data_IF_940654986709
#
_entry.id   IF_940654986709
#
_cell.length_a   1.000
_cell.length_b   1.000
_cell.length_c   1.000
_cell.angle_alpha   90.00
_cell.angle_beta   90.00
_cell.angle_gamma   90.00
#
_symmetry.space_group_name_H-M   'P 1'
#
loop_
_entity.id
_entity.type
_entity.pdbx_description
1 polymer ?
#
# COMPACT_ATOMS: atom_id res chain seq x y z
N UNK A 1 56.71 10.30 26.21
CA UNK A 1 57.51 8.65 25.74
C UNK A 1 56.49 7.80 25.12
N UNK A 2 56.63 8.26 23.77
CA UNK A 2 55.78 7.78 22.86
C UNK A 2 55.96 5.92 22.65
N UNK A 3 55.02 5.16 22.33
CA UNK A 3 55.16 4.30 22.03
C UNK A 3 53.72 3.58 20.63
N UNK A 4 54.50 4.25 19.53
CA UNK A 4 53.69 3.80 17.99
C UNK A 4 53.81 2.55 18.31
N UNK A 5 52.41 1.75 17.56
CA UNK A 5 52.18 0.44 16.84
C UNK A 5 51.45 0.50 16.03
N UNK A 6 52.19 0.05 15.01
CA UNK A 6 52.02 0.73 13.59
C UNK A 6 50.96 -0.29 13.02
N UNK A 7 49.94 0.12 12.48
CA UNK A 7 48.83 -0.29 11.46
C UNK A 7 49.39 -1.46 10.91
N UNK A 8 48.16 -2.77 11.28
CA UNK A 8 48.35 -4.32 10.21
C UNK A 8 47.11 -4.13 9.65
N UNK A 9 47.17 -4.19 8.07
CA UNK A 9 45.83 -3.74 7.11
C UNK A 9 45.94 -5.21 6.40
N UNK A 10 45.29 -6.46 6.16
CA UNK A 10 45.39 -7.20 5.62
C UNK A 10 43.59 -8.07 5.58
N UNK A 11 42.65 -7.38 4.66
CA UNK A 11 42.15 -8.13 3.89
C UNK A 11 41.46 -10.17 4.18
N UNK A 12 40.74 -9.72 3.95
CA UNK A 12 39.62 -10.69 3.93
C UNK A 12 38.25 -10.86 3.35
N UNK A 13 38.50 -10.26 2.16
CA UNK A 13 37.14 -9.82 1.77
C UNK A 13 37.14 -11.16 0.49
N UNK A 14 36.16 -11.87 0.95
CA UNK A 14 35.40 -13.17 0.71
C UNK A 14 33.98 -13.25 1.01
N UNK A 15 33.10 -12.84 0.68
CA UNK A 15 31.73 -13.09 0.66
C UNK A 15 31.60 -13.75 -0.68
N UNK A 16 30.72 -15.33 -0.54
CA UNK A 16 30.90 -15.70 -1.64
C UNK A 16 29.49 -14.99 -2.58
N UNK A 17 29.48 -14.82 -3.40
CA UNK A 17 28.22 -14.49 -4.27
C UNK A 17 27.98 -15.87 -4.86
N UNK A 18 27.37 -16.96 -3.92
CA UNK A 18 26.07 -17.80 -4.26
C UNK A 18 24.93 -16.53 -4.49
N UNK A 19 24.84 -15.66 -5.23
CA UNK A 19 23.84 -15.48 -5.88
C UNK A 19 23.61 -16.04 -7.02
N UNK A 20 22.09 -16.55 -7.47
CA UNK A 20 21.75 -17.17 -8.93
C UNK A 20 21.91 -18.80 -9.06
N UNK A 21 21.18 -19.80 -8.25
CA UNK A 21 21.26 -20.70 -8.79
C UNK A 21 19.71 -21.35 -8.50
N UNK A 22 18.79 -20.67 -7.85
CA UNK A 22 17.43 -21.19 -7.60
C UNK A 22 16.81 -19.34 -7.62
N UNK A 23 15.53 -19.82 -8.49
CA UNK A 23 14.50 -18.72 -8.14
C UNK A 23 13.67 -19.41 -7.54
N UNK A 24 13.16 -18.30 -6.69
CA UNK A 24 12.53 -18.82 -5.69
C UNK A 24 11.26 -19.15 -6.28
N UNK A 25 10.37 -20.53 -5.94
CA UNK A 25 9.50 -20.78 -5.99
C UNK A 25 8.42 -19.87 -6.02
N UNK A 26 7.39 -19.42 -7.13
CA UNK A 26 6.56 -18.58 -7.01
C UNK A 26 5.34 -19.40 -6.41
N UNK A 27 5.12 -18.64 -5.13
CA UNK A 27 3.90 -19.37 -4.35
C UNK A 27 2.64 -18.86 -5.13
N UNK A 28 2.76 -20.17 -5.54
CA UNK A 28 1.06 -19.93 -6.09
C UNK A 28 0.19 -19.81 -5.13
N UNK A 29 -0.40 -18.30 -5.00
CA UNK A 29 -1.67 -17.75 -4.85
C UNK A 29 -2.73 -18.32 -5.10
N UNK A 30 -3.43 -19.51 -4.44
CA UNK A 30 -4.51 -19.78 -4.51
C UNK A 30 -5.12 -18.43 -3.72
N UNK A 31 -6.11 -17.81 -4.69
CA UNK A 31 -7.00 -16.58 -3.69
C UNK A 31 -7.27 -17.12 -2.76
N UNK A 32 -7.41 -16.47 -1.22
CA UNK A 32 -8.61 -16.59 -0.86
C UNK A 32 -9.71 -16.97 -1.19
N UNK A 33 -10.12 -17.88 -1.02
CA UNK A 33 -11.66 -18.72 -1.93
C UNK A 33 -12.74 -17.54 -0.95
N UNK A 34 -13.14 -16.50 -1.38
CA UNK A 34 -14.46 -16.11 -1.42
C UNK A 34 -15.88 -17.45 -1.17
N UNK A 35 -15.93 -17.46 0.65
CA UNK A 35 -16.83 -18.28 1.00
C UNK A 35 -18.77 -18.29 0.61
N UNK A 36 -18.84 -17.07 -0.04
CA UNK A 36 -20.38 -17.24 -0.55
C UNK A 36 -20.19 -17.73 -2.05
N UNK A 37 -19.50 -18.83 -2.67
CA UNK A 37 -19.87 -19.70 -3.56
C UNK A 37 -20.36 -20.27 -3.30
N UNK A 38 -21.89 -20.56 -3.21
CA UNK A 38 -22.95 -22.15 -3.44
C UNK A 38 -21.58 -22.61 -4.33
N UNK A 39 -21.68 -24.24 -4.26
CA UNK A 39 -21.28 -25.44 -5.05
C UNK A 39 -22.53 -25.54 -6.39
N UNK A 40 -21.69 -24.71 -7.39
CA UNK A 40 -22.32 -24.90 -8.90
C UNK A 40 -21.97 -26.57 -8.87
N UNK A 41 -23.34 -27.65 -8.97
CA UNK A 41 -23.06 -28.56 -9.49
C UNK A 41 -22.56 -28.50 -10.91
N UNK A 42 -21.45 -29.16 -11.17
CA UNK A 42 -20.70 -29.40 -12.45
C UNK A 42 -21.55 -30.43 -13.47
N UNK A 43 -22.53 -30.02 -14.00
CA UNK A 43 -23.04 -31.35 -15.44
C UNK A 43 -21.66 -31.06 -16.37
N UNK A 44 -21.06 -32.27 -16.43
CA UNK A 44 -20.07 -32.49 -17.54
C UNK A 44 -20.55 -32.45 -18.94
N UNK A 45 -21.47 -32.27 -18.89
CA UNK A 45 -22.79 -32.15 -20.62
C UNK A 45 -22.88 -30.77 -20.83
N UNK A 46 -22.95 -29.62 -19.73
CA UNK A 46 -23.33 -28.58 -20.08
C UNK A 46 -22.69 -27.97 -21.20
N UNK A 47 -23.01 -27.25 -22.12
CA UNK A 47 -22.47 -26.92 -22.92
C UNK A 47 -21.58 -25.49 -22.64
N UNK A 48 -22.20 -25.00 -21.47
CA UNK A 48 -21.75 -23.42 -20.93
C UNK A 48 -20.03 -24.01 -19.99
N UNK A 49 -19.92 -25.31 -20.13
CA UNK A 49 -18.91 -25.81 -19.41
C UNK A 49 -17.22 -25.32 -19.82
N UNK A 50 -17.11 -24.44 -19.89
CA UNK A 50 -15.48 -23.94 -20.59
C UNK A 50 -14.41 -24.49 -19.48
N UNK A 51 -13.71 -25.44 -19.85
CA UNK A 51 -12.82 -26.14 -18.91
C UNK A 51 -11.65 -24.78 -19.06
N UNK A 52 -11.90 -24.01 -17.52
CA UNK A 52 -10.59 -22.94 -17.32
C UNK A 52 -11.74 -21.53 -17.27
N UNK A 53 -12.90 -21.79 -16.55
CA UNK A 53 -13.41 -20.86 -15.52
C UNK A 53 -12.24 -20.01 -14.94
N UNK A 54 -11.85 -18.80 -15.91
CA UNK A 54 -11.07 -18.13 -14.88
C UNK A 54 -12.04 -17.09 -14.30
N UNK A 55 -12.21 -17.33 -12.72
CA UNK A 55 -13.06 -16.49 -12.01
C UNK A 55 -12.20 -14.84 -12.25
N UNK A 56 -13.17 -15.06 -12.72
CA UNK A 56 -12.55 -13.02 -12.67
C UNK A 56 -12.79 -12.20 -10.99
N UNK A 57 -11.62 -12.55 -10.99
CA UNK A 57 -11.48 -11.38 -9.35
C UNK A 57 -11.63 -10.09 -10.18
N UNK A 58 -12.52 -9.75 -9.27
CA UNK A 58 -12.96 -8.39 -9.28
C UNK A 58 -12.33 -7.99 -8.38
N UNK A 59 -10.81 -7.27 -8.62
CA UNK A 59 -10.05 -6.66 -8.34
C UNK A 59 -10.19 -5.03 -8.67
N UNK A 60 -10.45 -4.02 -7.93
CA UNK A 60 -9.63 -3.10 -7.91
C UNK A 60 -8.32 -3.04 -9.02
N UNK A 61 -7.97 -2.39 -9.83
CA UNK A 61 -6.72 -2.11 -10.77
C UNK A 61 -5.95 -1.22 -9.78
N UNK A 62 -6.46 -0.67 -8.32
CA UNK A 62 -6.48 0.65 -7.98
C UNK A 62 -6.55 -0.14 -6.30
N UNK A 63 -5.07 -0.66 -6.01
CA UNK A 63 -5.10 -0.99 -4.47
C UNK A 63 -5.11 0.09 -3.26
N UNK A 64 -6.30 -0.06 -2.47
CA UNK A 64 -6.15 0.92 -1.14
C UNK A 64 -4.62 1.22 -0.88
N UNK A 65 -4.43 2.79 -0.37
CA UNK A 65 -3.16 2.91 0.49
C UNK A 65 -3.16 2.29 1.85
N UNK A 66 -2.33 2.23 2.35
CA UNK A 66 -2.02 2.28 3.77
C UNK A 66 -2.25 3.39 4.62
N UNK A 67 -2.39 3.66 5.84
CA UNK A 67 -2.51 4.86 6.55
C UNK A 67 -1.80 5.75 6.91
N UNK A 68 -0.19 4.99 6.63
CA UNK A 68 0.77 5.66 6.90
C UNK A 68 1.19 6.39 5.07
N UNK A 69 0.80 5.47 3.77
CA UNK A 69 0.50 5.77 2.65
C UNK A 69 -0.12 7.22 2.29
N UNK A 70 -1.61 6.98 3.34
CA UNK A 70 -2.79 7.64 2.73
C UNK A 70 -2.07 9.32 3.54
N UNK A 71 -1.54 9.63 4.82
CA UNK A 71 -1.19 10.30 5.44
C UNK A 71 -0.32 11.52 4.76
N UNK A 72 1.04 10.91 4.57
CA UNK A 72 2.02 11.09 3.51
C UNK A 72 1.40 11.56 2.20
N UNK A 73 0.30 10.82 1.53
CA UNK A 73 0.07 11.41 0.44
C UNK A 73 -0.75 12.82 0.19
N UNK A 74 -1.46 13.02 1.35
CA UNK A 74 -2.45 14.13 1.93
C UNK A 74 -1.64 15.33 2.27
N UNK A 75 -0.14 14.83 3.21
CA UNK A 75 0.63 15.98 3.40
C UNK A 75 0.87 16.23 2.43
N UNK A 76 1.73 15.48 1.43
CA UNK A 76 2.54 15.76 -0.02
C UNK A 76 1.36 16.69 -0.92
N UNK A 77 0.51 15.87 -1.64
CA UNK A 77 -0.51 16.76 -2.47
C UNK A 77 -1.16 18.10 -2.18
N UNK A 78 -1.33 18.51 -0.69
CA UNK A 78 -1.92 19.61 0.23
C UNK A 78 -1.08 20.24 0.43
N UNK A 79 0.33 19.94 0.44
CA UNK A 79 1.70 20.47 0.81
C UNK A 79 1.59 21.25 2.15
N UNK A 80 1.09 20.33 2.79
CA UNK A 80 1.10 20.71 4.34
C UNK A 80 2.85 20.25 4.64
N UNK A 81 2.87 21.73 5.86
CA UNK A 81 4.20 21.54 6.55
C UNK A 81 4.24 19.95 7.36
N UNK A 82 3.51 19.60 7.91
CA UNK A 82 3.53 17.97 8.53
C UNK A 82 2.27 16.96 8.40
N UNK A 83 2.53 15.87 8.34
CA UNK A 83 1.90 15.07 8.68
C UNK A 83 0.23 14.92 8.95
N UNK A 84 -1.00 15.06 8.76
CA UNK A 84 -2.13 15.15 9.38
C UNK A 84 -2.36 14.38 10.30
N UNK A 85 -1.66 13.06 10.28
CA UNK A 85 -1.93 12.34 11.47
C UNK A 85 -3.19 11.90 11.84
N UNK A 86 -4.31 11.80 10.80
CA UNK A 86 -5.84 11.81 11.10
C UNK A 86 -6.25 10.20 10.93
N UNK A 87 -4.90 9.33 10.01
CA UNK A 87 -5.27 8.06 10.06
C UNK A 87 -5.31 7.46 11.08
N UNK A 88 -4.44 8.14 12.19
CA UNK A 88 -4.25 7.02 13.72
C UNK A 88 -5.68 7.01 14.74
N UNK A 89 -6.90 7.80 13.97
CA UNK A 89 -7.89 7.18 14.76
C UNK A 89 -9.16 6.43 13.67
N UNK A 90 -8.32 5.88 12.13
CA UNK A 90 -9.19 5.15 11.77
C UNK A 90 -9.04 3.78 12.34
N UNK A 91 -9.90 2.81 11.80
CA UNK A 91 -9.53 1.56 12.12
C UNK A 91 -8.41 0.83 11.48
N UNK A 92 -8.00 0.05 12.17
CA UNK A 92 -6.69 -0.35 11.79
C UNK A 92 -6.04 -1.12 10.49
N UNK A 93 -4.93 -0.85 10.40
CA UNK A 93 -4.82 -2.08 8.60
C UNK A 93 -4.32 -3.23 9.40
N UNK A 94 -4.80 -3.80 8.53
CA UNK A 94 -5.01 -5.52 8.37
C UNK A 94 -3.07 -6.02 9.31
N UNK A 95 -2.49 -6.76 9.83
CA UNK A 95 -1.52 -7.19 10.12
C UNK A 95 -1.23 -8.78 9.57
N UNK A 96 -0.18 -8.87 9.00
CA UNK A 96 0.08 -10.68 8.36
C UNK A 96 0.38 -10.63 7.35
N UNK A 97 1.19 -9.15 6.67
CA UNK A 97 2.57 -9.54 5.58
C UNK A 97 3.32 -8.79 5.99
N UNK A 98 4.86 -8.81 5.50
CA UNK A 98 5.90 -8.75 5.72
C UNK A 98 5.89 -7.03 5.33
N UNK A 99 5.19 -6.68 4.19
CA UNK A 99 5.06 -5.10 4.19
C UNK A 99 3.74 -4.80 4.23
N UNK A 100 3.55 -3.24 4.39
CA UNK A 100 2.25 -2.67 4.83
C UNK A 100 1.40 -2.20 4.02
N UNK A 101 1.57 -2.94 2.80
CA UNK A 101 0.79 -2.16 1.50
C UNK A 101 0.03 -3.72 0.56
N UNK A 102 -0.09 -4.60 1.40
CA UNK A 102 -0.46 -5.53 0.88
C UNK A 102 -2.15 -5.36 0.11
N UNK A 103 -2.29 -5.69 -0.94
CA UNK A 103 -3.37 -5.20 -1.83
C UNK A 103 -4.72 -6.49 -1.68
N UNK A 104 -4.03 -7.53 -1.41
CA UNK A 104 -5.16 -8.27 -0.76
C UNK A 104 -5.37 -8.39 0.49
N UNK A 105 -4.80 -7.78 1.45
CA UNK A 105 -5.74 -7.51 2.65
C UNK A 105 -6.10 -5.99 2.96
N UNK A 106 -5.31 -5.24 2.23
CA UNK A 106 -5.88 -3.82 2.62
C UNK A 106 -7.17 -3.81 1.50
N UNK A 107 -8.71 -3.88 2.28
CA UNK A 107 -9.48 -3.24 1.98
C UNK A 107 -10.58 -2.01 2.24
N UNK A 108 -10.95 -1.62 1.59
CA UNK A 108 -12.10 -0.15 2.04
C UNK A 108 -13.60 -0.92 2.53
N UNK A 109 -13.45 -0.89 4.32
CA UNK A 109 -14.87 -1.30 5.00
C UNK A 109 -15.64 -0.51 4.79
N UNK A 110 -16.88 -0.68 5.23
CA UNK A 110 -17.87 0.48 5.58
C UNK A 110 -17.42 1.57 6.65
N UNK A 111 -16.77 0.94 7.84
CA UNK A 111 -16.10 1.65 8.68
C UNK A 111 -14.88 2.22 8.44
N UNK A 112 -14.19 2.27 7.23
CA UNK A 112 -13.02 2.44 6.91
C UNK A 112 -13.29 3.56 5.88
N UNK A 113 -14.48 3.44 4.89
CA UNK A 113 -14.86 4.64 4.11
C UNK A 113 -15.51 5.83 5.11
N UNK A 114 -15.91 5.71 5.81
CA UNK A 114 -16.30 6.84 6.58
C UNK A 114 -15.45 7.45 7.51
N UNK A 115 -14.49 6.75 8.22
CA UNK A 115 -13.22 7.10 8.49
C UNK A 115 -12.41 8.05 7.54
N UNK A 116 -12.46 7.47 6.08
CA UNK A 116 -11.58 8.15 5.58
C UNK A 116 -12.45 9.77 5.17
N UNK A 117 -13.94 9.71 5.11
CA UNK A 117 -14.51 10.63 4.70
C UNK A 117 -14.31 11.91 5.60
N UNK A 118 -14.57 10.96 6.79
CA UNK A 118 -14.78 11.95 8.27
C UNK A 118 -13.32 12.87 7.93
N UNK A 119 -12.00 12.40 7.96
CA UNK A 119 -10.75 13.15 7.86
C UNK A 119 -11.05 14.05 6.75
N UNK A 120 -11.17 13.68 5.45
CA UNK A 120 -11.21 14.46 4.27
C UNK A 120 -12.12 15.48 4.52
N UNK A 121 -13.31 15.29 5.23
CA UNK A 121 -14.18 16.95 5.65
C UNK A 121 -13.31 17.39 6.30
N UNK A 122 -12.66 16.87 7.47
CA UNK A 122 -11.53 17.19 8.67
C UNK A 122 -10.83 18.58 7.55
N UNK A 123 -9.80 17.85 6.42
CA UNK A 123 -8.58 18.44 6.24
C UNK A 123 -9.14 19.36 5.10
N UNK A 124 -10.53 19.02 4.54
CA UNK A 124 -10.81 20.11 3.44
C UNK A 124 -11.21 21.64 4.48
N UNK A 125 -11.98 21.53 5.44
CA UNK A 125 -12.44 22.84 6.51
C UNK A 125 -10.53 22.98 6.83
N UNK A 126 -9.65 22.92 7.31
CA UNK A 126 -8.42 23.37 7.49
C UNK A 126 -7.97 23.91 6.49
N UNK A 127 -7.56 22.81 5.26
CA UNK A 127 -6.39 23.71 4.22
C UNK A 127 -7.83 25.10 3.82
N UNK A 128 -9.35 25.02 3.17
CA UNK A 128 -10.26 26.12 2.45
C UNK A 128 -10.35 27.24 3.80
N UNK A 129 -10.22 27.02 5.15
CA UNK A 129 -10.16 28.03 5.84
C UNK A 129 -8.70 29.13 6.38
N UNK A 130 -7.98 28.41 5.53
CA UNK A 130 -6.41 28.81 5.60
C UNK A 130 -5.69 29.45 4.17
N UNK A 131 -5.83 30.94 4.44
CA UNK A 131 -5.74 31.88 3.04
C UNK A 131 -4.18 31.39 2.40
N UNK A 132 -3.33 30.94 3.46
CA UNK A 132 -1.94 31.03 3.19
C UNK A 132 -1.62 29.60 2.64
N UNK A 133 -2.55 28.72 2.77
CA UNK A 133 -2.38 26.96 2.04
C UNK A 133 -2.91 27.15 0.88
N UNK A 134 -4.34 27.98 0.72
CA UNK A 134 -4.82 28.02 -0.54
C UNK A 134 -4.07 28.41 -1.74
N UNK A 135 -2.91 29.43 -1.13
CA UNK A 135 -2.40 29.81 -2.09
C UNK A 135 -1.26 29.28 -2.87
N UNK A 136 -0.80 28.39 -1.57
CA UNK A 136 0.07 27.25 -1.96
C UNK A 136 -0.31 26.73 -3.23
N UNK A 137 -1.68 26.48 -3.03
CA UNK A 137 -2.22 25.32 -4.09
C UNK A 137 -2.62 25.69 -5.48
N UNK A 138 -2.70 27.23 -5.40
CA UNK A 138 -2.85 28.23 -6.66
C UNK A 138 -1.93 27.82 -7.75
N UNK A 139 -2.23 27.41 -9.00
CA UNK A 139 -0.69 27.57 -10.22
C UNK A 139 -0.37 29.41 -10.13
N UNK A 140 0.95 29.34 -10.51
CA UNK A 140 1.17 30.43 -10.79
C UNK A 140 0.77 31.77 -11.66
N UNK A 141 0.11 31.22 -12.70
CA UNK A 141 -0.69 31.87 -13.88
C UNK A 141 -1.79 31.93 -13.65
N UNK A 142 -2.70 32.17 -12.87
CA UNK A 142 -3.76 32.46 -12.70
C UNK A 142 -4.52 33.22 -13.39
N UNK A 143 -5.67 33.54 -14.14
CA UNK A 143 -5.86 34.48 -14.48
C UNK A 143 -6.83 35.88 -13.67
N UNK A 144 -6.67 36.68 -14.14
CA UNK A 144 -6.60 37.61 -13.15
C UNK A 144 -8.32 38.65 -13.51
#
# INVERSE_FOLDING_TARGET
>A
MQRSTKILFILALFLPLEACNKAPKRLSFTGAADSDQTPVSQDPDDPDTVAGSASLTYTTAYPRLSHLQWDNSVRDVLLLAASPDLSKTFQADPSGSAFNNNSALLKVSANLWADYRLAAETIADKVAGNADQVKKLLPANLPT
#
